data_IF_313217202036
#
_entry.id   IF_313217202036
#
_cell.length_a   1.000
_cell.length_b   1.000
_cell.length_c   1.000
_cell.angle_alpha   90.00
_cell.angle_beta   90.00
_cell.angle_gamma   90.00
#
_symmetry.space_group_name_H-M   'P 1'
#
loop_
_entity.id
_entity.type
_entity.pdbx_description
1 polymer ?
#
# COMPACT_ATOMS: atom_id res chain seq x y z
N UNK A 1 -5.97 -23.44 -0.10
CA UNK A 1 -5.87 -22.29 -0.65
C UNK A 1 -5.84 -21.29 0.32
N UNK A 2 -7.03 -21.09 1.37
CA UNK A 2 -6.35 -19.95 2.32
C UNK A 2 -4.98 -19.85 3.05
N UNK A 3 -4.20 -20.92 3.23
CA UNK A 3 -2.86 -20.47 3.53
C UNK A 3 -2.07 -19.77 2.53
N UNK A 4 -2.16 -19.70 1.10
CA UNK A 4 -1.72 -19.19 0.07
C UNK A 4 -2.32 -17.84 0.11
N UNK A 5 -3.59 -17.68 0.12
CA UNK A 5 -3.94 -16.12 0.31
C UNK A 5 -3.38 -15.51 1.29
N UNK A 6 -3.29 -15.92 2.68
CA UNK A 6 -2.23 -15.56 3.76
C UNK A 6 -1.44 -15.02 3.19
N UNK A 7 -0.37 -15.58 2.94
CA UNK A 7 0.94 -15.68 2.27
C UNK A 7 1.13 -14.41 1.09
N UNK A 8 -0.07 -14.28 0.32
CA UNK A 8 -0.20 -12.83 -0.61
C UNK A 8 -0.14 -11.77 0.10
N UNK A 9 -1.64 -11.67 1.42
CA UNK A 9 -1.44 -10.61 1.80
C UNK A 9 -0.32 -10.53 2.68
N UNK A 10 0.56 -11.13 3.89
CA UNK A 10 1.36 -10.99 3.88
C UNK A 10 2.99 -10.02 3.34
N UNK A 11 2.92 -10.83 2.40
CA UNK A 11 3.73 -9.92 0.58
C UNK A 11 2.95 -8.68 0.55
N UNK A 12 1.86 -8.37 0.20
CA UNK A 12 1.41 -7.20 -0.28
C UNK A 12 1.62 -6.22 1.08
N UNK A 13 1.46 -6.55 2.67
CA UNK A 13 2.28 -5.92 3.63
C UNK A 13 2.84 -5.53 3.98
N UNK A 14 3.83 -6.15 2.98
CA UNK A 14 5.59 -6.41 3.27
C UNK A 14 6.03 -5.07 2.22
N UNK A 15 5.36 -5.03 1.09
CA UNK A 15 5.72 -4.26 0.06
C UNK A 15 4.80 -3.18 0.06
N UNK A 16 4.15 -2.68 0.79
CA UNK A 16 3.49 -1.38 1.40
C UNK A 16 4.01 -0.74 2.74
N UNK A 17 4.82 -1.42 3.31
CA UNK A 17 6.15 -1.27 4.50
C UNK A 17 7.29 -0.94 3.74
N UNK A 18 7.93 -1.36 2.41
CA UNK A 18 8.57 -1.43 1.58
C UNK A 18 8.26 0.41 0.78
N UNK A 19 7.41 0.71 0.64
CA UNK A 19 7.11 2.24 0.00
C UNK A 19 6.93 3.30 1.20
N UNK A 20 6.26 2.52 2.15
CA UNK A 20 6.21 3.74 3.49
C UNK A 20 7.81 3.69 3.65
N UNK A 21 8.52 3.01 3.90
CA UNK A 21 10.00 3.05 4.15
C UNK A 21 10.86 4.16 3.34
N UNK A 22 10.11 4.13 2.11
CA UNK A 22 11.26 4.96 0.99
C UNK A 22 10.84 6.26 1.40
N UNK A 23 10.04 6.60 1.83
CA UNK A 23 10.13 8.29 2.32
C UNK A 23 11.11 8.50 3.82
N UNK A 24 11.53 7.87 4.14
CA UNK A 24 12.59 7.68 5.28
C UNK A 24 13.61 8.04 4.81
N UNK A 25 14.01 7.49 3.43
CA UNK A 25 15.21 8.38 2.23
C UNK A 25 15.13 10.03 1.52
N UNK A 26 13.73 10.23 1.59
CA UNK A 26 13.54 11.49 1.24
C UNK A 26 14.03 12.99 1.58
N UNK A 27 14.52 12.69 3.16
CA UNK A 27 15.84 13.91 3.61
C UNK A 27 16.75 14.11 3.43
N UNK A 28 17.08 12.91 2.14
CA UNK A 28 18.71 12.46 1.55
C UNK A 28 18.13 13.47 0.14
N UNK A 29 17.57 13.72 -0.25
CA UNK A 29 17.00 14.55 -1.81
C UNK A 29 17.61 15.97 -1.15
N UNK A 30 18.81 15.81 -2.10
CA UNK A 30 19.78 17.52 -2.21
C UNK A 30 19.23 18.23 -2.36
N UNK A 31 19.26 19.48 -1.41
CA UNK A 31 18.34 20.74 -1.07
C UNK A 31 18.62 21.33 -2.48
N UNK A 32 19.29 21.65 -3.44
CA UNK A 32 20.21 22.25 -4.09
C UNK A 32 18.76 22.57 -5.49
N UNK A 33 18.04 21.77 -5.78
CA UNK A 33 17.58 21.58 -7.22
C UNK A 33 15.86 21.74 -7.47
N UNK A 34 14.78 22.66 -7.46
CA UNK A 34 13.83 23.44 -7.20
C UNK A 34 12.96 22.07 -7.62
N UNK A 35 12.96 21.48 -8.67
CA UNK A 35 12.10 20.21 -9.43
C UNK A 35 11.93 19.24 -8.82
N UNK A 36 13.28 19.27 -8.00
CA UNK A 36 13.88 17.86 -6.89
C UNK A 36 12.87 18.03 -5.63
N UNK A 37 12.74 19.08 -5.28
CA UNK A 37 11.91 19.48 -4.16
C UNK A 37 10.09 18.90 -4.33
N UNK A 38 10.04 19.72 -5.52
CA UNK A 38 8.31 19.36 -5.64
C UNK A 38 8.31 17.95 -5.88
N UNK A 39 8.95 17.15 -6.57
CA UNK A 39 9.07 16.04 -6.29
C UNK A 39 9.02 15.03 -5.07
N UNK A 40 9.88 15.68 -4.60
CA UNK A 40 9.67 14.72 -3.35
C UNK A 40 8.54 15.26 -2.29
N UNK A 41 8.28 16.51 -2.13
CA UNK A 41 6.68 16.80 -1.68
C UNK A 41 5.87 15.77 -2.38
N UNK A 42 5.68 15.49 -3.49
CA UNK A 42 4.68 14.95 -4.08
C UNK A 42 4.75 13.32 -3.57
N UNK A 43 5.96 12.52 -3.81
CA UNK A 43 6.27 11.54 -3.33
C UNK A 43 5.42 11.34 -1.40
N UNK A 44 6.19 12.25 -0.67
CA UNK A 44 5.68 11.90 0.72
C UNK A 44 4.62 12.32 0.69
N UNK A 45 3.86 13.17 0.05
CA UNK A 45 2.61 12.98 -0.28
C UNK A 45 1.71 11.68 -0.03
N UNK A 46 2.19 10.94 -1.15
CA UNK A 46 1.66 9.42 -1.73
C UNK A 46 1.98 8.91 -0.58
N UNK A 47 3.02 8.71 0.09
CA UNK A 47 3.31 8.18 1.06
C UNK A 47 2.45 8.04 2.25
N UNK A 48 2.20 9.18 2.84
CA UNK A 48 1.63 10.15 4.10
C UNK A 48 -0.03 9.01 3.57
N UNK A 49 -0.22 9.52 2.25
CA UNK A 49 -1.70 8.73 2.29
C UNK A 49 -1.82 7.14 2.10
N UNK A 50 -0.53 6.42 1.72
CA UNK A 50 -0.43 4.81 1.73
C UNK A 50 -0.67 4.82 3.37
N UNK A 51 0.24 5.47 4.02
CA UNK A 51 0.73 5.31 5.33
C UNK A 51 -1.14 5.23 6.32
N UNK A 52 -1.42 6.51 5.78
CA UNK A 52 -3.23 6.80 6.31
C UNK A 52 -3.49 5.43 6.05
N UNK A 53 -4.10 4.69 4.77
CA UNK A 53 -4.57 4.24 4.72
C UNK A 53 -4.57 2.57 5.22
N UNK A 54 -3.54 2.38 4.99
CA UNK A 54 -2.98 1.16 6.22
C UNK A 54 -3.07 0.61 7.50
N UNK A 55 -2.65 2.42 8.03
CA UNK A 55 -2.99 2.60 9.81
C UNK A 55 -4.31 2.28 10.37
N UNK A 56 -5.34 2.93 9.23
CA UNK A 56 -6.88 3.31 9.64
C UNK A 56 -7.54 1.68 9.20
N UNK A 57 -7.02 1.15 8.18
CA UNK A 57 -7.79 -0.79 8.03
C UNK A 57 -7.96 -1.52 9.05
N UNK A 58 -7.33 -1.68 9.90
CA UNK A 58 -7.36 -2.23 11.35
C UNK A 58 -8.48 -1.89 12.30
N UNK A 59 -8.68 -0.53 12.18
CA UNK A 59 -9.65 -0.52 13.00
C UNK A 59 -11.24 -0.20 11.98
N UNK A 60 -11.39 -0.16 11.00
CA UNK A 60 -12.16 -0.11 9.98
C UNK A 60 -12.67 -2.18 10.06
N UNK A 61 -11.61 -2.70 9.84
CA UNK A 61 -11.93 -4.30 9.87
C UNK A 61 -12.58 -4.63 11.23
N UNK A 62 -12.13 -3.75 12.47
CA UNK A 62 -12.52 -4.19 13.79
C UNK A 62 -14.28 -3.55 13.85
N UNK A 63 -13.97 -2.78 13.59
CA UNK A 63 -15.76 -1.92 13.76
C UNK A 63 -16.63 -2.12 12.79
N UNK A 64 -16.52 -2.50 11.75
CA UNK A 64 -17.66 -3.16 10.39
C UNK A 64 -17.05 -5.01 10.02
N UNK A 65 -16.91 -5.61 11.04
CA UNK A 65 -16.45 -6.88 10.46
C UNK A 65 -17.89 -7.57 9.44
N UNK A 66 -18.81 -7.70 9.53
CA UNK A 66 -19.95 -7.80 8.50
C UNK A 66 -19.59 -6.84 7.38
N UNK A 67 -19.33 -6.00 6.93
CA UNK A 67 -19.16 -5.26 6.32
C UNK A 67 -17.90 -5.39 5.18
N UNK A 68 -17.24 -6.64 5.70
CA UNK A 68 -15.82 -6.54 5.33
C UNK A 68 -15.65 -8.16 4.91
N UNK A 69 -15.87 -7.89 3.32
CA UNK A 69 -15.33 -8.99 2.33
C UNK A 69 -13.83 -8.53 1.50
N UNK A 70 -12.95 -9.51 1.11
CA UNK A 70 -12.28 -9.15 0.08
C UNK A 70 -12.13 -8.53 -1.15
N UNK A 71 -13.58 -8.38 -1.19
CA UNK A 71 -13.81 -7.52 -2.69
C UNK A 71 -14.06 -6.24 -1.77
N UNK A 72 -14.25 -5.69 -1.07
CA UNK A 72 -14.71 -4.79 -0.32
C UNK A 72 -13.53 -4.06 -0.09
N UNK A 73 -12.66 -4.69 0.18
CA UNK A 73 -11.13 -4.42 0.52
C UNK A 73 -10.16 -4.32 -0.47
N UNK A 74 -10.22 -4.60 -1.99
CA UNK A 74 -10.02 -4.14 -3.22
C UNK A 74 -10.81 -2.99 -3.59
N UNK A 75 -12.05 -3.03 -3.48
CA UNK A 75 -12.58 -1.71 -3.66
C UNK A 75 -12.03 -0.22 -2.93
N UNK A 76 -11.77 -0.37 -1.86
CA UNK A 76 -11.19 0.57 -0.53
C UNK A 76 -10.12 0.89 -1.59
N UNK A 77 -9.34 0.23 -1.73
CA UNK A 77 -8.06 0.51 -2.10
C UNK A 77 -7.95 1.20 -3.37
N UNK A 78 -8.68 0.77 -4.47
CA UNK A 78 -8.54 1.09 -5.52
C UNK A 78 -9.23 2.51 -5.89
N UNK A 79 -10.57 2.79 -4.57
CA UNK A 79 -10.67 4.22 -4.46
C UNK A 79 -9.90 5.05 -3.63
N UNK A 80 -8.79 4.48 -2.39
CA UNK A 80 -8.05 5.51 -1.95
C UNK A 80 -6.80 5.55 -1.98
N UNK A 81 -6.26 4.48 -3.15
CA UNK A 81 -5.37 4.83 -4.00
C UNK A 81 -5.30 4.52 -5.47
N UNK A 82 -5.64 5.00 -5.84
CA UNK A 82 -6.29 4.83 -7.33
C UNK A 82 -4.21 4.30 -8.30
N UNK A 83 -3.16 5.08 -7.43
CA UNK A 83 -2.14 5.34 -8.58
C UNK A 83 -1.16 4.05 -8.22
N UNK A 84 -1.49 3.07 -7.29
CA UNK A 84 -0.42 2.04 -6.23
C UNK A 84 -1.54 0.88 -6.52
N UNK A 85 -3.07 0.86 -6.78
CA UNK A 85 -4.02 -0.14 -7.07
C UNK A 85 -3.33 -1.20 -7.62
N UNK A 86 -3.24 -0.93 -9.00
CA UNK A 86 -2.79 -1.70 -9.95
C UNK A 86 -1.26 -2.34 -9.29
N UNK A 87 -0.16 -1.89 -8.62
CA UNK A 87 0.76 -2.35 -8.51
C UNK A 87 0.82 -3.32 -7.10
N UNK A 88 -0.20 -2.84 -6.46
CA UNK A 88 -0.66 -3.57 -5.06
C UNK A 88 -1.30 -5.10 -5.65
N UNK A 89 -2.17 -4.93 -6.79
CA UNK A 89 -3.29 -6.11 -7.03
C UNK A 89 -2.20 -7.05 -7.47
N UNK A 90 -0.88 -6.73 -8.47
CA UNK A 90 0.06 -7.16 -9.29
C UNK A 90 0.41 -8.38 -8.21
N UNK A 91 1.17 -7.31 -7.07
CA UNK A 91 2.10 -8.41 -6.69
C UNK A 91 1.24 -9.24 -5.66
N UNK A 92 0.18 -9.39 -5.19
CA UNK A 92 -1.04 -10.05 -4.52
C UNK A 92 -1.26 -11.21 -5.15
N UNK A 93 -1.62 -11.01 -6.62
CA UNK A 93 -2.07 -11.59 -7.96
C UNK A 93 -0.55 -12.84 -7.98
N UNK A 94 0.37 -11.95 -8.63
CA UNK A 94 1.40 -12.91 -8.76
C UNK A 94 2.01 -13.61 -7.76
N UNK A 95 2.19 -13.64 -6.20
CA UNK A 95 2.20 -14.24 -5.13
C UNK A 95 0.88 -15.44 -4.75
N UNK A 96 -0.15 -15.09 -5.25
CA UNK A 96 -1.34 -16.29 -5.02
C UNK A 96 -0.71 -17.15 -6.32
N UNK A 97 -0.33 -16.78 -7.02
CA UNK A 97 0.17 -17.81 -8.25
C UNK A 97 1.54 -18.49 -8.46
N UNK A 98 2.24 -18.05 -7.79
CA UNK A 98 3.45 -18.31 -7.33
C UNK A 98 3.74 -19.68 -6.97
N UNK A 99 3.93 -21.03 -7.34
CA UNK A 99 4.16 -22.36 -7.14
C UNK A 99 4.34 -22.73 -5.81
N UNK A 100 3.11 -23.56 -5.21
CA UNK A 100 3.01 -24.18 -3.76
C UNK A 100 4.34 -25.08 -4.21
#
# INVERSE_FOLDING_TARGET
MEVLKEKAYVYLFYCVLLDIRSASYTHRIKWWKPSSWIQAKIDLQEINNIADVFHNLPDLLVNRPNEFDEKWFWDYLKQRLPEKYEFYFQVFTEKLNEKA
#
